data_IF_173171071973
#
_entry.id   IF_173171071973
#
_cell.length_a   1.000
_cell.length_b   1.000
_cell.length_c   1.000
_cell.angle_alpha   90.00
_cell.angle_beta   90.00
_cell.angle_gamma   90.00
#
_symmetry.space_group_name_H-M   'P 1'
#
loop_
_entity.id
_entity.type
_entity.pdbx_description
1 polymer ?
#
# COMPACT_ATOMS: atom_id res chain seq x y z
N UNK A 1 19.84 16.56 -24.71
CA UNK A 1 21.16 17.95 -24.83
C UNK A 1 20.92 18.12 -23.00
N UNK A 2 21.46 17.53 -22.06
CA UNK A 2 21.60 16.26 -20.88
C UNK A 2 22.04 16.95 -19.85
N UNK A 3 20.50 17.27 -18.82
CA UNK A 3 20.62 17.20 -17.63
C UNK A 3 21.39 16.52 -16.66
N UNK A 4 21.86 14.87 -17.39
CA UNK A 4 22.52 14.11 -16.42
C UNK A 4 23.80 14.43 -17.25
N UNK A 5 24.60 14.58 -18.22
CA UNK A 5 25.76 15.11 -18.45
C UNK A 5 26.29 16.22 -17.23
N UNK A 6 25.25 17.03 -16.62
CA UNK A 6 25.72 18.12 -15.57
C UNK A 6 25.58 17.67 -14.46
N UNK A 7 24.46 16.78 -13.72
CA UNK A 7 24.60 16.07 -12.72
C UNK A 7 26.07 15.19 -12.69
N UNK A 8 26.49 14.21 -13.41
CA UNK A 8 27.68 13.63 -13.72
C UNK A 8 28.73 14.09 -13.32
N UNK A 9 29.06 15.40 -14.08
CA UNK A 9 29.96 16.63 -14.19
C UNK A 9 29.95 16.93 -12.91
N UNK A 10 29.14 17.38 -12.12
CA UNK A 10 29.00 17.79 -10.50
C UNK A 10 29.75 16.84 -9.83
N UNK A 11 29.21 15.63 -10.01
CA UNK A 11 29.42 14.61 -9.23
C UNK A 11 30.77 14.19 -9.28
N UNK A 12 31.46 14.62 -10.79
CA UNK A 12 32.70 14.03 -11.17
C UNK A 12 33.99 15.47 -10.60
N UNK A 13 32.93 16.44 -10.74
CA UNK A 13 33.97 17.55 -9.82
C UNK A 13 34.12 17.63 -8.78
N UNK A 14 33.74 16.96 -7.99
CA UNK A 14 33.42 16.50 -6.40
C UNK A 14 34.98 15.57 -6.17
N UNK A 15 34.78 14.42 -7.04
CA UNK A 15 35.75 13.32 -6.84
C UNK A 15 37.27 14.05 -7.65
N UNK A 16 37.09 14.57 -8.90
CA UNK A 16 38.46 15.52 -9.45
C UNK A 16 38.77 16.43 -8.55
N UNK A 17 38.16 17.52 -8.07
CA UNK A 17 38.20 18.36 -6.71
C UNK A 17 39.31 17.55 -5.74
N UNK A 18 39.04 16.83 -5.24
CA UNK A 18 39.86 15.30 -4.30
C UNK A 18 41.28 15.24 -4.64
N UNK A 19 41.06 14.66 -6.01
CA UNK A 19 42.45 13.88 -6.69
C UNK A 19 43.55 15.17 -6.77
N UNK A 20 42.65 16.16 -7.34
CA UNK A 20 43.20 17.28 -7.90
C UNK A 20 43.84 18.41 -6.53
N UNK A 21 43.36 17.99 -5.28
CA UNK A 21 44.03 18.82 -4.18
C UNK A 21 44.57 18.11 -3.45
N UNK A 22 45.17 16.82 -3.90
CA UNK A 22 46.23 15.56 -3.54
C UNK A 22 47.06 15.66 -4.85
N UNK A 23 47.52 15.93 -6.00
CA UNK A 23 48.08 16.17 -6.52
C UNK A 23 49.00 17.40 -6.45
N UNK A 24 48.69 18.53 -6.18
CA UNK A 24 49.32 19.96 -5.61
C UNK A 24 49.66 19.69 -4.15
N UNK A 25 48.91 18.86 -3.55
CA UNK A 25 50.14 18.93 -2.17
C UNK A 25 51.17 17.95 -2.33
N UNK A 26 51.00 16.73 -3.40
CA UNK A 26 52.51 15.64 -3.81
C UNK A 26 53.82 16.75 -4.48
N UNK A 27 53.67 17.79 -4.67
CA UNK A 27 55.15 18.16 -5.58
C UNK A 27 55.60 19.26 -4.50
N UNK A 28 55.50 19.41 -3.56
CA UNK A 28 56.17 20.26 -2.12
C UNK A 28 57.35 19.53 -1.61
N UNK A 29 57.33 18.05 -1.56
CA UNK A 29 57.93 17.35 -0.54
C UNK A 29 58.61 15.69 -1.04
N UNK A 30 59.75 15.72 -1.57
CA UNK A 30 60.09 14.61 -2.53
C UNK A 30 60.59 13.96 -1.37
N UNK A 31 61.00 13.33 -0.17
CA UNK A 31 61.58 12.83 1.23
C UNK A 31 61.12 11.93 1.38
N UNK A 32 59.67 11.60 1.62
CA UNK A 32 58.75 10.51 2.53
C UNK A 32 57.85 9.84 1.73
N UNK A 33 58.41 9.14 0.54
CA UNK A 33 57.24 7.62 -0.14
C UNK A 33 56.56 6.88 0.79
N UNK A 34 56.78 6.52 2.11
CA UNK A 34 56.01 6.14 3.04
C UNK A 34 55.10 6.72 3.86
N UNK A 35 55.21 7.90 4.01
CA UNK A 35 53.81 8.37 4.87
C UNK A 35 53.06 8.97 3.74
N UNK A 36 53.46 9.64 2.19
CA UNK A 36 52.35 9.72 1.18
C UNK A 36 51.81 8.25 0.76
N UNK A 37 52.22 7.35 0.77
CA UNK A 37 51.68 5.44 0.33
C UNK A 37 50.96 5.57 1.21
N UNK A 38 50.95 5.60 2.73
CA UNK A 38 50.40 5.42 3.79
C UNK A 38 48.87 6.63 3.90
N UNK A 39 49.50 7.78 3.70
CA UNK A 39 48.17 8.61 3.79
C UNK A 39 47.34 8.64 2.28
N UNK A 40 47.64 8.26 1.13
CA UNK A 40 46.97 7.74 0.16
C UNK A 40 46.18 6.59 0.72
N UNK A 41 46.61 5.66 1.04
CA UNK A 41 46.08 4.55 1.80
C UNK A 41 44.55 5.01 2.48
N UNK A 42 45.31 5.57 3.35
CA UNK A 42 43.97 6.03 4.31
C UNK A 42 42.63 7.03 3.90
N UNK A 43 43.41 8.24 2.84
CA UNK A 43 42.34 8.70 1.99
C UNK A 43 41.60 8.02 1.14
N UNK A 44 41.93 6.93 0.37
CA UNK A 44 41.32 6.08 -0.04
C UNK A 44 40.57 4.85 0.14
N UNK A 45 40.72 4.65 1.45
CA UNK A 45 40.24 4.18 2.22
C UNK A 45 38.94 4.67 3.28
N UNK A 46 39.10 6.05 3.49
CA UNK A 46 38.04 6.89 3.53
C UNK A 46 37.00 7.34 2.51
N UNK A 47 37.21 7.36 1.51
CA UNK A 47 36.85 7.68 0.02
C UNK A 47 35.53 6.34 -0.40
N UNK A 48 36.56 5.14 -0.17
CA UNK A 48 35.83 3.78 -0.22
C UNK A 48 34.16 4.07 0.58
N UNK A 49 35.07 4.10 2.12
CA UNK A 49 33.88 4.09 2.91
C UNK A 49 32.19 5.35 2.91
N UNK A 50 33.03 6.50 2.19
CA UNK A 50 31.85 6.87 2.07
C UNK A 50 31.31 7.27 0.83
N UNK A 51 31.81 6.34 -0.17
CA UNK A 51 31.18 5.86 -1.76
C UNK A 51 30.25 4.69 -1.01
N UNK A 52 30.43 3.89 -0.20
CA UNK A 52 29.69 2.43 0.14
C UNK A 52 28.42 2.79 1.23
N UNK A 53 28.65 4.14 1.97
CA UNK A 53 27.62 4.49 2.55
C UNK A 53 26.82 5.47 1.89
N UNK A 54 26.92 6.13 0.57
CA UNK A 54 25.77 6.97 -0.12
C UNK A 54 25.36 5.93 -1.17
N UNK A 55 26.42 4.67 -2.03
CA UNK A 55 25.29 3.78 -2.69
C UNK A 55 24.30 3.06 -1.52
N UNK A 56 24.64 2.85 -0.35
CA UNK A 56 23.77 2.54 0.51
C UNK A 56 22.39 3.40 0.76
N UNK A 57 22.91 4.45 1.19
CA UNK A 57 21.90 5.52 1.52
C UNK A 57 20.70 5.81 0.11
N UNK A 58 21.23 5.53 -1.24
CA UNK A 58 20.98 5.65 -2.67
C UNK A 58 20.04 4.57 -2.26
N UNK A 59 20.29 3.60 -2.57
CA UNK A 59 19.83 2.13 -2.58
C UNK A 59 18.85 1.81 -1.41
N UNK A 60 18.94 2.54 -0.44
CA UNK A 60 17.59 2.26 0.88
C UNK A 60 16.47 3.36 0.40
N UNK A 61 16.69 4.27 -0.36
CA UNK A 61 16.30 5.58 -0.44
C UNK A 61 15.45 4.55 -1.91
N UNK A 62 15.43 4.41 -2.90
CA UNK A 62 15.31 3.48 -3.93
C UNK A 62 13.52 2.39 -3.36
N UNK A 63 14.70 1.88 -2.21
CA UNK A 63 13.63 0.45 -2.24
C UNK A 63 12.23 1.53 -1.17
N UNK A 64 12.57 2.03 -0.27
CA UNK A 64 11.84 2.80 0.80
C UNK A 64 10.61 3.33 -0.19
N UNK A 65 11.18 4.15 -1.10
CA UNK A 65 10.29 4.79 -2.45
C UNK A 65 9.17 3.85 -3.22
N UNK A 66 10.02 2.74 -3.30
CA UNK A 66 9.54 1.82 -4.13
C UNK A 66 7.97 0.93 -3.21
N UNK A 67 8.55 0.43 -2.33
CA UNK A 67 7.54 0.33 -0.84
C UNK A 67 6.60 0.90 -1.09
N UNK A 68 6.86 2.20 -0.80
CA UNK A 68 5.50 3.82 -0.52
C UNK A 68 4.59 3.54 -1.56
N UNK A 69 5.07 3.58 -2.94
CA UNK A 69 4.16 3.66 -4.10
C UNK A 69 3.77 2.43 -4.48
N UNK A 70 4.00 1.05 -3.97
CA UNK A 70 3.03 0.02 -4.13
C UNK A 70 2.19 0.09 -2.90
N UNK A 71 2.37 0.35 -1.37
CA UNK A 71 1.36 0.73 -1.12
C UNK A 71 0.03 1.60 -1.22
N UNK A 72 0.80 2.96 -1.82
CA UNK A 72 -0.19 3.76 -2.28
C UNK A 72 -1.09 3.19 -3.38
N UNK A 73 -0.25 2.64 -4.44
CA UNK A 73 -1.15 1.54 -5.50
C UNK A 73 -2.21 0.39 -4.76
N UNK A 74 -1.86 -0.33 -3.62
CA UNK A 74 -2.43 -1.21 -3.15
C UNK A 74 -3.97 -0.34 -2.52
N UNK A 75 -3.69 0.51 -2.03
CA UNK A 75 -4.36 1.24 -1.28
C UNK A 75 -5.61 1.50 -2.17
N UNK A 76 -5.14 2.76 -3.34
CA UNK A 76 -5.89 2.85 -4.28
C UNK A 76 -6.64 1.91 -5.06
N UNK A 77 -6.34 1.08 -5.20
CA UNK A 77 -6.90 -0.42 -5.84
C UNK A 77 -8.15 -1.14 -4.93
N UNK A 78 -7.59 -0.96 -3.78
CA UNK A 78 -8.72 -1.29 -2.81
C UNK A 78 -9.70 -0.49 -2.59
N UNK A 79 -9.55 1.14 -2.77
CA UNK A 79 -10.85 2.03 -2.88
C UNK A 79 -11.70 1.85 -4.08
N UNK A 80 -10.97 1.30 -5.38
CA UNK A 80 -11.20 1.20 -6.82
C UNK A 80 -12.18 -0.35 -6.85
N UNK A 81 -12.16 -1.25 -5.46
CA UNK A 81 -13.16 -2.32 -5.26
C UNK A 81 -14.05 -1.99 -4.80
N UNK A 82 -14.32 -1.45 -4.22
CA UNK A 82 -16.06 -0.62 -3.52
C UNK A 82 -16.82 0.04 -4.91
N UNK A 83 -16.26 0.25 -5.43
CA UNK A 83 -17.12 0.87 -7.01
C UNK A 83 -17.32 -0.45 -7.65
N UNK A 84 -16.21 -0.91 -8.35
CA UNK A 84 -16.34 -2.16 -8.82
C UNK A 84 -17.15 -3.55 -8.21
N UNK A 85 -16.93 -3.91 -6.76
CA UNK A 85 -16.99 -5.02 -6.26
C UNK A 85 -16.55 -6.40 -6.10
N UNK A 86 -15.15 -5.58 -6.71
CA UNK A 86 -14.17 -7.33 -7.33
C UNK A 86 -12.84 -6.81 -6.96
N UNK A 87 -12.07 -7.55 -5.87
CA UNK A 87 -10.64 -7.57 -6.23
C UNK A 87 -10.03 -8.51 -7.02
N UNK A 88 -10.62 -8.85 -7.75
CA UNK A 88 -9.86 -9.71 -8.62
C UNK A 88 -9.03 -8.96 -9.55
N UNK A 89 -9.07 -8.19 -10.10
CA UNK A 89 -8.44 -7.37 -10.43
C UNK A 89 -7.27 -6.94 -9.93
N UNK A 90 -7.48 -6.43 -8.90
CA UNK A 90 -6.71 -6.34 -7.64
C UNK A 90 -5.71 -6.81 -6.84
N UNK A 91 -6.02 -8.06 -7.13
CA UNK A 91 -5.01 -9.04 -5.91
C UNK A 91 -3.69 -8.97 -6.55
N UNK A 92 -3.22 -8.36 -8.09
CA UNK A 92 -2.21 -8.45 -8.37
C UNK A 92 -1.44 -6.87 -7.16
N UNK A 93 -2.03 -5.94 -7.29
CA UNK A 93 -1.66 -4.46 -6.04
C UNK A 93 -0.69 -5.47 -4.97
N UNK A 94 -1.72 -6.10 -4.39
CA UNK A 94 -1.52 -6.78 -3.07
C UNK A 94 0.12 -7.66 -3.03
N UNK A 95 -0.01 -8.34 -4.21
CA UNK A 95 1.03 -9.01 -4.50
C UNK A 95 2.65 -8.04 -4.88
N UNK A 96 2.37 -7.09 -5.61
CA UNK A 96 3.68 -6.02 -5.75
C UNK A 96 3.68 -5.50 -4.73
N UNK A 97 3.14 -5.14 -3.56
CA UNK A 97 2.88 -4.55 -2.05
C UNK A 97 3.75 -5.62 -1.20
N UNK A 98 3.70 -6.83 -1.21
CA UNK A 98 4.09 -7.92 -0.36
C UNK A 98 5.70 -8.22 -0.92
N UNK A 99 6.26 -8.02 -2.40
CA UNK A 99 7.10 -8.49 -2.60
C UNK A 99 8.09 -6.75 -2.32
N UNK A 100 7.38 -5.59 -2.49
CA UNK A 100 8.09 -4.44 -2.68
C UNK A 100 8.50 -4.55 -0.47
N UNK A 101 7.29 -5.15 -0.13
CA UNK A 101 8.12 -5.16 1.66
C UNK A 101 9.23 -6.25 2.18
N UNK A 102 9.21 -7.27 1.56
CA UNK A 102 10.39 -8.03 1.26
C UNK A 102 11.23 -7.39 1.11
N UNK A 103 11.47 -6.81 -0.14
CA UNK A 103 12.75 -5.82 -0.45
C UNK A 103 13.21 -4.47 0.58
N UNK A 104 11.99 -4.16 1.58
CA UNK A 104 12.55 -3.22 2.23
C UNK A 104 12.62 -3.56 3.57
N UNK A 105 12.57 -5.16 3.79
CA UNK A 105 12.48 -5.35 5.13
C UNK A 105 14.65 -5.43 4.92
N UNK A 106 14.35 -6.14 3.88
CA UNK A 106 16.21 -6.59 3.44
C UNK A 106 16.62 -5.42 3.36
N UNK A 107 16.49 -4.24 2.81
CA UNK A 107 17.57 -2.91 2.91
C UNK A 107 17.77 -1.92 3.90
N UNK A 108 16.39 -2.20 4.63
CA UNK A 108 16.14 -1.24 5.71
C UNK A 108 16.94 -1.29 6.88
N UNK A 109 17.58 -0.61 7.56
CA UNK A 109 17.91 -0.91 9.11
C UNK A 109 16.96 -1.06 9.77
N UNK A 110 17.68 -1.70 11.28
CA UNK A 110 16.90 -2.78 11.74
C UNK A 110 15.83 -1.49 12.87
N UNK A 111 15.86 -0.28 12.89
CA UNK A 111 15.50 0.57 13.52
C UNK A 111 14.15 1.12 12.57
N UNK A 112 14.18 0.96 11.56
CA UNK A 112 12.96 1.01 10.30
C UNK A 112 12.02 -0.57 11.01
N UNK A 113 11.83 -1.26 11.52
CA UNK A 113 11.61 -2.94 11.16
C UNK A 113 9.86 -2.36 12.05
N UNK A 114 10.01 -1.55 13.05
CA UNK A 114 8.18 -1.61 14.00
C UNK A 114 7.88 -1.18 12.55
N UNK A 115 8.27 0.19 12.03
CA UNK A 115 7.83 1.26 11.31
C UNK A 115 6.82 0.09 9.71
N UNK A 116 8.06 -0.55 9.33
CA UNK A 116 7.62 -1.45 7.89
C UNK A 116 6.34 -2.24 8.17
N UNK A 117 6.77 -2.73 9.73
CA UNK A 117 5.59 -4.18 10.20
C UNK A 117 4.54 -3.76 10.48
N UNK A 118 4.23 -2.09 10.82
CA UNK A 118 3.18 -1.13 10.81
C UNK A 118 2.32 -1.10 9.75
N UNK A 119 3.04 -0.24 8.89
CA UNK A 119 2.51 -0.39 7.53
C UNK A 119 2.23 -1.40 6.78
N UNK A 120 3.06 -2.68 6.69
CA UNK A 120 2.23 -3.75 6.52
C UNK A 120 1.15 -4.09 7.02
N UNK A 121 0.70 -4.20 8.09
CA UNK A 121 -0.45 -4.16 9.09
C UNK A 121 -1.60 -3.44 8.32
N UNK A 122 -1.27 -2.29 8.54
CA UNK A 122 -2.08 -0.83 7.97
C UNK A 122 -2.67 -1.33 6.33
N UNK A 123 -1.69 -1.54 5.35
CA UNK A 123 -2.47 -2.27 3.96
C UNK A 123 -3.15 -3.51 3.81
N UNK A 124 -2.17 -4.78 4.57
CA UNK A 124 -2.90 -6.02 4.70
C UNK A 124 -4.51 -5.77 5.29
N UNK A 125 -4.24 -4.79 6.61
CA UNK A 125 -5.49 -4.74 7.49
C UNK A 125 -7.01 -4.24 6.29
N UNK A 126 -6.44 -3.03 5.68
CA UNK A 126 -7.19 -2.25 4.35
C UNK A 126 -8.12 -3.30 3.38
N UNK A 127 -6.69 -4.41 2.50
CA UNK A 127 -7.12 -5.05 1.65
C UNK A 127 -7.83 -6.34 2.23
N UNK A 128 -7.56 -7.46 3.32
CA UNK A 128 -8.61 -8.24 3.78
C UNK A 128 -9.69 -7.90 4.45
N UNK A 129 -10.07 -6.34 4.81
CA UNK A 129 -11.37 -5.54 5.12
C UNK A 129 -12.44 -5.37 3.57
N UNK A 130 -11.38 -5.12 2.35
CA UNK A 130 -12.02 -4.69 1.70
C UNK A 130 -12.94 -6.27 0.74
N UNK A 131 -11.91 -7.24 0.49
CA UNK A 131 -12.29 -8.53 0.44
C UNK A 131 -13.44 -9.13 0.88
N UNK A 132 -13.89 -8.52 2.11
CA UNK A 132 -15.04 -8.68 2.68
C UNK A 132 -16.21 -7.85 2.55
N UNK A 133 -15.82 -6.35 2.49
CA UNK A 133 -16.97 -5.70 2.60
C UNK A 133 -17.06 -4.86 0.99
N UNK A 134 -16.08 -5.02 -0.04
CA UNK A 134 -16.09 -4.77 -1.28
C UNK A 134 -17.14 -5.09 -1.99
N UNK A 135 -17.43 -6.15 -1.77
CA UNK A 135 -18.74 -7.35 -2.91
C UNK A 135 -19.76 -6.59 -2.11
N UNK A 136 -20.21 -6.29 -0.70
CA UNK A 136 -21.52 -5.86 0.07
C UNK A 136 -21.45 -4.86 -0.44
N UNK A 137 -21.05 -3.50 0.09
CA UNK A 137 -21.15 -2.81 -0.21
C UNK A 137 -21.77 -2.08 -2.10
N UNK A 138 -20.79 -2.50 -2.58
CA UNK A 138 -21.52 -2.83 -3.99
C UNK A 138 -22.20 -3.45 -4.06
N UNK A 139 -22.68 -4.30 -4.03
CA UNK A 139 -24.36 -5.18 -4.22
C UNK A 139 -25.55 -4.55 -3.37
N UNK A 140 -25.17 -3.87 -2.22
CA UNK A 140 -26.39 -3.34 -1.89
C UNK A 140 -26.53 -1.85 -2.54
N UNK A 141 -25.62 -1.02 -3.13
CA UNK A 141 -25.87 0.28 -3.66
C UNK A 141 -26.24 -0.26 -5.41
N UNK A 142 -25.88 -1.29 -5.71
CA UNK A 142 -26.12 -1.71 -7.28
C UNK A 142 -27.79 -2.18 -6.86
N UNK A 143 -28.09 -3.41 -5.92
CA UNK A 143 -29.41 -3.50 -5.46
C UNK A 143 -30.58 -1.99 -5.11
N UNK A 144 -30.13 -0.75 -5.07
CA UNK A 144 -30.95 0.52 -4.65
C UNK A 144 -30.76 0.89 -5.57
N UNK A 145 -30.19 1.34 -6.44
CA UNK A 145 -30.23 2.12 -7.66
C UNK A 145 -30.93 1.25 -8.87
N UNK A 146 -30.69 0.32 -8.88
CA UNK A 146 -31.99 -1.16 -9.78
C UNK A 146 -33.22 -1.04 -8.88
N UNK A 147 -33.59 -1.00 -7.76
CA UNK A 147 -34.88 -0.81 -7.25
C UNK A 147 -35.09 0.70 -7.50
N UNK A 148 -34.45 1.41 -7.48
CA UNK A 148 -34.98 3.23 -7.26
C UNK A 148 -35.51 3.58 -9.28
N UNK A 149 -34.51 2.60 -10.17
CA UNK A 149 -34.69 2.97 -11.24
C UNK A 149 -36.47 2.24 -11.79
N UNK A 150 -37.07 1.20 -11.09
CA UNK A 150 -38.28 0.99 -11.35
C UNK A 150 -38.26 -1.02 -11.66
N UNK A 151 -36.74 -1.60 -11.34
CA UNK A 151 -36.89 -3.00 -11.29
C UNK A 151 -37.47 -3.46 -10.10
N UNK A 152 -38.88 -4.19 -10.62
CA UNK A 152 -39.75 -4.64 -9.40
C UNK A 152 -38.65 -6.27 -8.80
N UNK A 153 -38.19 -6.41 -9.35
CA UNK A 153 -37.13 -7.89 -9.26
C UNK A 153 -36.12 -7.34 -8.17
N UNK A 154 -35.42 -6.43 -8.17
CA UNK A 154 -34.71 -5.61 -7.54
C UNK A 154 -35.35 -4.91 -6.08
N UNK A 155 -36.22 -4.24 -6.15
CA UNK A 155 -37.27 -3.68 -5.38
C UNK A 155 -37.84 -5.09 -4.71
N UNK A 156 -38.23 -6.25 -5.09
CA UNK A 156 -38.82 -7.42 -4.07
C UNK A 156 -37.57 -8.28 -3.17
N UNK A 157 -36.33 -7.72 -4.04
CA UNK A 157 -34.95 -8.03 -3.42
C UNK A 157 -34.26 -7.55 -2.62
N UNK A 158 -34.43 -6.61 -1.84
CA UNK A 158 -34.05 -5.30 -1.37
C UNK A 158 -35.30 -6.05 -0.03
N UNK A 159 -36.67 -5.66 -0.34
CA UNK A 159 -37.04 -5.73 0.89
C UNK A 159 -37.11 -7.12 1.62
N UNK A 160 -36.80 -8.22 0.63
CA UNK A 160 -36.46 -9.41 1.31
C UNK A 160 -35.33 -9.76 1.78
N UNK A 161 -34.35 -9.09 1.86
CA UNK A 161 -32.97 -9.24 2.48
C UNK A 161 -33.08 -8.40 3.62
N UNK A 162 -33.57 -7.01 3.67
CA UNK A 162 -34.13 -6.04 4.81
C UNK A 162 -35.15 -7.34 6.42
N UNK A 163 -36.26 -7.81 5.21
CA UNK A 163 -36.55 -8.45 6.43
C UNK A 163 -35.42 -9.57 7.18
N UNK A 164 -34.56 -10.36 6.04
CA UNK A 164 -33.68 -11.34 6.72
C UNK A 164 -32.21 -10.98 7.34
N UNK A 165 -32.37 -9.73 7.40
CA UNK A 165 -31.69 -8.76 8.27
C UNK A 165 -32.17 -8.51 9.56
N UNK A 166 -33.31 -8.48 9.76
CA UNK A 166 -34.07 -8.42 11.05
C UNK A 166 -34.76 -6.95 11.48
N UNK A 167 -34.14 -6.40 9.97
CA UNK A 167 -35.37 -4.81 10.07
C UNK A 167 -36.53 -5.14 9.97
N UNK A 168 -37.44 -6.20 10.37
CA UNK A 168 -38.38 -6.62 10.10
C UNK A 168 -38.77 -7.44 11.18
N UNK A 169 -40.19 -7.38 12.05
CA UNK A 169 -41.38 -7.81 12.71
C UNK A 169 -40.30 -9.14 13.30
N UNK A 170 -40.08 -9.46 14.52
CA UNK A 170 -39.49 -10.68 14.76
C UNK A 170 -40.65 -12.08 15.27
N UNK A 171 -41.87 -12.17 13.90
CA UNK A 171 -42.57 -13.37 13.89
C UNK A 171 -42.06 -14.47 14.10
N UNK A 172 -42.20 -15.28 15.05
CA UNK A 172 -41.95 -17.10 15.06
C UNK A 172 -41.70 -17.58 13.68
N UNK A 173 -41.03 -17.20 12.78
CA UNK A 173 -40.33 -18.36 11.60
C UNK A 173 -39.41 -19.37 12.19
N UNK A 174 -39.79 -20.61 11.59
CA UNK A 174 -39.12 -22.06 11.35
C UNK A 174 -37.90 -21.77 10.83
N UNK A 175 -37.11 -22.41 11.19
CA UNK A 175 -35.66 -22.58 10.39
C UNK A 175 -35.90 -23.29 8.76
N UNK A 176 -36.49 -24.26 8.60
CA UNK A 176 -37.14 -24.03 7.10
C UNK A 176 -37.67 -23.21 6.41
N UNK A 177 -38.52 -21.77 7.21
CA UNK A 177 -39.19 -20.93 6.57
C UNK A 177 -37.70 -20.47 6.26
N UNK A 178 -36.83 -19.83 7.29
CA UNK A 178 -35.80 -18.47 6.61
C UNK A 178 -34.88 -19.56 5.35
N UNK A 179 -34.73 -21.03 5.21
CA UNK A 179 -33.74 -21.31 4.41
C UNK A 179 -34.24 -21.15 2.87
N UNK A 180 -35.55 -21.14 3.40
CA UNK A 180 -36.47 -21.55 1.44
C UNK A 180 -36.49 -19.62 1.34
N UNK A 181 -36.47 -18.27 1.66
CA UNK A 181 -36.48 -17.23 1.85
C UNK A 181 -35.10 -17.11 1.79
N UNK A 182 -33.98 -17.57 2.57
CA UNK A 182 -32.39 -17.49 1.78
C UNK A 182 -32.37 -17.90 0.31
N UNK A 183 -33.06 -19.02 0.12
CA UNK A 183 -32.85 -19.96 -1.50
C UNK A 183 -33.12 -18.73 -2.41
N UNK A 184 -34.10 -18.86 -1.96
CA UNK A 184 -35.67 -17.72 -3.21
C UNK A 184 -34.71 -16.15 -3.34
N UNK A 185 -33.94 -15.53 -1.96
CA UNK A 185 -33.34 -14.28 -2.25
C UNK A 185 -31.73 -14.76 -3.21
N UNK A 186 -31.23 -15.37 -3.02
CA UNK A 186 -30.62 -16.10 -3.70
C UNK A 186 -30.54 -16.03 -4.90
N UNK A 187 -31.41 -17.20 -5.26
CA UNK A 187 -31.37 -17.60 -6.64
C UNK A 187 -32.07 -15.65 -7.55
N UNK A 188 -33.22 -15.31 -7.02
CA UNK A 188 -33.47 -13.73 -7.27
C UNK A 188 -32.16 -12.97 -7.84
N UNK A 189 -31.38 -12.82 -6.77
CA UNK A 189 -29.80 -12.05 -6.78
C UNK A 189 -29.21 -12.61 -7.61
N UNK A 190 -28.94 -13.81 -7.88
CA UNK A 190 -27.78 -14.35 -8.97
C UNK A 190 -28.94 -14.14 -10.19
N UNK A 191 -30.00 -13.83 -10.09
CA UNK A 191 -30.86 -13.28 -11.89
C UNK A 191 -30.54 -11.96 -12.39
N UNK A 192 -30.49 -10.97 -11.29
CA UNK A 192 -30.00 -9.59 -11.65
C UNK A 192 -28.42 -9.62 -12.36
N UNK A 193 -28.66 -8.59 -13.23
CA UNK A 193 -27.37 -8.29 -14.29
C UNK A 193 -26.49 -7.60 -13.04
N UNK A 194 -25.21 -7.77 -13.46
CA UNK A 194 -24.27 -7.47 -12.33
C UNK A 194 -23.50 -8.37 -11.12
N UNK A 195 -25.10 -9.21 -10.60
CA UNK A 195 -24.66 -9.99 -9.23
C UNK A 195 -23.59 -10.91 -9.64
N UNK A 196 -22.56 -11.02 -9.08
CA UNK A 196 -21.58 -12.14 -9.27
C UNK A 196 -21.96 -13.01 -8.17
N UNK A 197 -21.38 -14.46 -7.88
CA UNK A 197 -21.64 -15.24 -6.74
C UNK A 197 -21.14 -14.57 -5.69
N UNK A 198 -20.17 -13.99 -5.46
CA UNK A 198 -19.27 -13.28 -4.47
C UNK A 198 -20.26 -12.11 -4.36
N UNK A 199 -20.84 -11.09 -4.80
CA UNK A 199 -21.79 -9.92 -4.65
C UNK A 199 -23.06 -10.61 -3.50
N UNK A 200 -23.21 -11.74 -4.38
CA UNK A 200 -24.41 -12.29 -3.67
C UNK A 200 -23.96 -12.91 -2.36
N UNK A 201 -23.27 -13.47 -1.95
CA UNK A 201 -22.40 -14.23 -0.71
C UNK A 201 -22.26 -13.46 0.17
N UNK A 202 -21.41 -11.92 -0.12
CA UNK A 202 -21.45 -11.08 0.38
C UNK A 202 -22.53 -10.15 1.52
N UNK A 203 -23.58 -10.00 0.36
CA UNK A 203 -25.09 -9.54 0.75
C UNK A 203 -25.80 -10.53 1.84
N UNK A 204 -25.66 -11.63 1.80
CA UNK A 204 -26.23 -12.55 2.50
C UNK A 204 -26.03 -13.14 3.95
N UNK A 205 -24.47 -13.30 3.34
CA UNK A 205 -23.64 -13.42 5.09
C UNK A 205 -23.37 -12.52 6.00
N UNK A 206 -23.64 -11.26 5.43
CA UNK A 206 -23.19 -10.11 6.22
C UNK A 206 -24.71 -9.13 6.12
N UNK A 207 -25.20 -8.95 8.09
CA UNK A 207 -26.31 -8.39 9.01
C UNK A 207 -25.80 -7.00 9.11
N UNK A 208 -24.81 -6.64 9.12
CA UNK A 208 -24.37 -5.37 9.19
C UNK A 208 -25.28 -4.16 8.48
N UNK A 209 -25.15 -3.25 9.29
CA UNK A 209 -25.59 -1.56 8.80
C UNK A 209 -24.77 -1.69 7.27
N UNK A 210 -25.40 -1.55 5.83
CA UNK A 210 -24.51 -1.35 4.95
C UNK A 210 -23.78 -0.01 4.39
N UNK A 211 -23.86 1.22 5.79
CA UNK A 211 -23.03 2.28 6.14
C UNK A 211 -21.91 1.68 6.21
N UNK A 212 -21.85 0.75 7.02
CA UNK A 212 -21.01 0.03 8.64
C UNK A 212 -19.70 0.18 7.23
N UNK A 213 -19.18 -0.41 6.02
CA UNK A 213 -18.83 -0.31 5.11
C UNK A 213 -18.03 0.94 4.55
N UNK A 214 -18.51 1.75 3.90
CA UNK A 214 -17.93 3.64 4.25
C UNK A 214 -17.31 4.00 5.26
N UNK A 215 -17.80 3.65 6.69
CA UNK A 215 -17.03 4.25 7.78
C UNK A 215 -16.03 3.61 8.12
N UNK A 216 -15.92 2.14 7.56
CA UNK A 216 -14.44 1.20 7.62
C UNK A 216 -13.48 1.59 6.87
N UNK A 217 -13.96 2.00 5.80
CA UNK A 217 -13.05 2.30 4.47
C UNK A 217 -12.44 3.61 4.90
N UNK A 218 -13.12 4.97 5.05
CA UNK A 218 -12.81 5.94 5.82
C UNK A 218 -11.98 5.89 6.97
N UNK A 219 -12.61 5.38 8.24
CA UNK A 219 -11.13 5.30 9.05
C UNK A 219 -10.08 4.31 8.85
N UNK A 220 -9.91 3.13 8.34
CA UNK A 220 -8.76 2.63 7.66
C UNK A 220 -7.54 3.54 6.95
N UNK A 221 -8.16 3.98 5.77
CA UNK A 221 -7.62 5.43 5.09
C UNK A 221 -6.84 6.24 5.84
N UNK A 222 -7.46 6.86 7.23
CA UNK A 222 -7.23 7.92 7.76
C UNK A 222 -5.74 6.99 8.78
N UNK A 223 -6.14 5.84 9.57
CA UNK A 223 -5.23 5.19 9.97
C UNK A 223 -3.48 4.69 9.05
N UNK A 224 -4.29 4.68 7.67
CA UNK A 224 -2.99 4.38 6.68
C UNK A 224 -2.20 5.38 6.91
N UNK A 225 -3.01 6.84 6.43
CA UNK A 225 -1.92 7.63 6.57
C UNK A 225 -1.23 8.94 7.16
N UNK A 226 -2.01 7.98 8.45
CA UNK A 226 -1.16 7.78 9.67
C UNK A 226 0.18 7.37 9.76
N UNK A 227 -0.10 5.91 9.51
CA UNK A 227 1.17 5.29 9.28
C UNK A 227 1.86 5.40 8.59
N UNK A 228 1.71 6.05 7.21
CA UNK A 228 2.78 5.99 6.07
C UNK A 228 3.78 7.83 6.35
N UNK A 229 3.00 8.17 7.88
CA UNK A 229 3.49 9.67 7.82
C UNK A 229 4.65 8.92 8.64
N UNK A 230 4.35 8.33 9.77
CA UNK A 230 5.54 7.77 10.52
C UNK A 230 6.86 7.25 9.74
N UNK A 231 6.26 6.27 9.00
CA UNK A 231 7.27 5.53 8.15
C UNK A 231 8.37 6.43 7.20
N UNK A 232 7.61 7.95 6.60
CA UNK A 232 8.56 8.23 6.31
C UNK A 232 9.17 9.71 7.00
N UNK A 233 8.90 10.03 8.24
CA UNK A 233 9.77 10.55 9.20
C UNK A 233 10.66 9.57 9.88
N UNK A 234 10.68 8.64 10.20
CA UNK A 234 11.62 7.46 10.36
C UNK A 234 12.39 7.39 9.46
N UNK A 235 12.09 7.25 8.25
CA UNK A 235 13.15 7.22 6.51
C UNK A 235 13.69 7.91 6.59
N UNK A 236 13.76 9.44 6.77
CA UNK A 236 13.97 10.96 7.11
C UNK A 236 14.93 10.88 8.23
N UNK A 237 14.55 10.66 9.29
CA UNK A 237 15.46 10.51 10.34
C UNK A 237 17.14 9.52 9.84
N UNK A 238 16.60 8.19 9.32
CA UNK A 238 17.62 7.37 9.19
C UNK A 238 18.41 8.05 7.95
N UNK A 239 18.14 8.74 7.11
CA UNK A 239 19.02 9.19 5.90
C UNK A 239 19.25 10.49 6.08
N UNK A 240 19.10 11.14 7.61
CA UNK A 240 19.85 12.45 7.74
C UNK A 240 19.32 13.68 6.97
N UNK A 241 18.26 13.52 6.66
CA UNK A 241 17.28 14.25 6.14
C UNK A 241 15.96 15.40 6.34
N UNK A 242 16.03 15.03 7.95
CA UNK A 242 15.39 16.28 8.60
C UNK A 242 15.63 17.25 8.96
N UNK A 243 16.61 17.83 8.37
CA UNK A 243 17.39 18.82 8.64
C UNK A 243 17.26 19.92 7.91
N UNK A 244 16.86 19.69 6.83
CA UNK A 244 16.61 20.73 5.22
C UNK A 244 15.46 21.23 5.71
#
# INVERSE_FOLDING_TARGET
>A
MNTEITVALIGAAGVLGTIGGTIVGARIQSSSGHAQAQAARDAASTAAQATRGQVLGERRWAVLTTYLRAADLCVDAVAQSYDSGSLGENDGAYKVFVLAQAEAELAAPTIMDTHLAEMHNAVRNIWSTASIWAPHGWGWRALTEMAQSGRPEAAQARTVLQRVRGEGPRESRTVAQLRAEHEELRATLEALPGFTTDHVSGLLRDRSDPDRAGREQQWREQHYFEVRGKLIEAARSVLGTNQL
#
